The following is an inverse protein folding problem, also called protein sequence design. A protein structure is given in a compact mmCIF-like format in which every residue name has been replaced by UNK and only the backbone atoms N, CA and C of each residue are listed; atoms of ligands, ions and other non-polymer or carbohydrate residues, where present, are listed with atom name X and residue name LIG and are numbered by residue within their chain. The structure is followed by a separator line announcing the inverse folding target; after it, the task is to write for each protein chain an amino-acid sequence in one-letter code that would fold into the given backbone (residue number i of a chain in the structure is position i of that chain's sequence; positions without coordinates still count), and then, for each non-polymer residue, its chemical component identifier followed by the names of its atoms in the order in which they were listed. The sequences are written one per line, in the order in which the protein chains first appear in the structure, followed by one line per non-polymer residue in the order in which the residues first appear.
data_IF_515581253613
#
_entry.id   IF_515581253613
#
_cell.length_a   1.000
_cell.length_b   1.000
_cell.length_c   1.000
_cell.angle_alpha   90.00
_cell.angle_beta   90.00
_cell.angle_gamma   90.00
#
_symmetry.space_group_name_H-M   'P 1'
#
loop_
_entity.id
_entity.type
_entity.pdbx_description
1 polymer ?
#
# COMPACT_ATOMS: atom_id res chain seq x y z
N UNK A 1 50.33 -21.47 -32.74
CA UNK A 1 51.17 -21.55 -31.19
C UNK A 1 49.91 -22.05 -30.72
N UNK A 2 50.16 -23.49 -30.38
CA UNK A 2 49.23 -23.99 -29.36
C UNK A 2 49.42 -23.60 -27.85
N UNK A 3 48.03 -23.23 -27.12
CA UNK A 3 48.02 -22.98 -25.78
C UNK A 3 48.10 -24.54 -25.06
N UNK A 4 49.07 -24.11 -24.13
CA UNK A 4 48.93 -25.94 -23.01
C UNK A 4 47.48 -26.47 -22.96
N UNK A 5 47.61 -27.42 -23.01
CA UNK A 5 46.33 -28.45 -21.94
C UNK A 5 45.57 -27.70 -21.19
N UNK A 6 46.59 -27.47 -20.31
CA UNK A 6 45.63 -26.96 -18.99
C UNK A 6 45.46 -25.43 -18.90
N UNK A 7 45.82 -24.52 -20.10
CA UNK A 7 45.57 -23.25 -20.00
C UNK A 7 44.09 -23.20 -21.12
N UNK A 8 43.83 -24.35 -22.17
CA UNK A 8 42.31 -24.51 -22.29
C UNK A 8 41.67 -24.93 -21.58
N UNK A 9 41.46 -26.23 -20.60
CA UNK A 9 40.33 -26.45 -19.60
C UNK A 9 40.22 -25.45 -18.44
N UNK A 10 41.42 -24.59 -18.32
CA UNK A 10 41.00 -23.31 -17.59
C UNK A 10 40.15 -21.84 -17.73
N UNK A 11 40.53 -21.71 -19.50
CA UNK A 11 39.72 -20.93 -20.34
C UNK A 11 38.24 -21.25 -20.05
N UNK A 12 37.68 -23.17 -20.34
CA UNK A 12 36.52 -23.50 -20.29
C UNK A 12 35.74 -23.58 -19.31
N UNK A 13 36.31 -23.86 -18.31
CA UNK A 13 35.60 -23.83 -16.81
C UNK A 13 35.34 -22.28 -16.58
N UNK A 14 35.97 -21.68 -16.77
CA UNK A 14 36.24 -20.02 -16.13
C UNK A 14 34.82 -19.53 -17.60
N UNK A 15 34.33 -19.94 -18.47
CA UNK A 15 33.25 -19.59 -19.14
C UNK A 15 32.24 -20.25 -18.81
N UNK A 16 31.90 -21.54 -18.55
CA UNK A 16 31.07 -22.72 -17.95
C UNK A 16 30.45 -22.42 -16.93
N UNK A 17 31.46 -22.16 -15.98
CA UNK A 17 30.71 -21.44 -14.65
C UNK A 17 30.11 -20.63 -14.96
N UNK A 18 30.46 -18.96 -15.45
CA UNK A 18 29.10 -18.10 -15.06
C UNK A 18 28.14 -18.48 -16.04
N UNK A 19 28.09 -19.08 -17.30
CA UNK A 19 26.73 -19.36 -17.91
C UNK A 19 25.45 -20.64 -17.25
N UNK A 20 26.50 -21.61 -16.62
CA UNK A 20 25.72 -22.15 -15.46
C UNK A 20 25.02 -21.31 -14.67
N UNK A 21 25.63 -20.31 -14.05
CA UNK A 21 25.30 -19.45 -12.79
C UNK A 21 24.02 -18.85 -13.72
N UNK A 22 24.17 -17.94 -14.77
CA UNK A 22 23.50 -17.13 -15.46
C UNK A 22 21.99 -18.18 -15.68
N UNK A 23 21.72 -19.19 -16.53
CA UNK A 23 20.57 -20.15 -16.52
C UNK A 23 20.30 -20.59 -15.35
N UNK A 24 21.22 -20.62 -14.07
CA UNK A 24 20.44 -21.21 -12.65
C UNK A 24 19.33 -19.50 -12.31
N UNK A 25 19.88 -18.65 -12.06
CA UNK A 25 19.42 -17.14 -11.99
C UNK A 25 18.27 -17.20 -12.81
N UNK A 26 18.19 -17.47 -14.47
CA UNK A 26 17.17 -17.00 -15.12
C UNK A 26 16.15 -18.17 -14.41
N UNK A 27 16.05 -19.22 -14.45
CA UNK A 27 15.34 -20.39 -14.32
C UNK A 27 14.07 -20.07 -12.82
N UNK A 28 15.39 -19.55 -12.10
CA UNK A 28 14.29 -19.31 -10.66
C UNK A 28 13.74 -18.07 -10.76
N UNK A 29 14.20 -17.18 -12.01
CA UNK A 29 13.26 -15.52 -11.75
C UNK A 29 12.21 -16.22 -13.02
N UNK A 30 12.33 -16.93 -13.87
CA UNK A 30 11.24 -17.63 -14.71
C UNK A 30 10.29 -18.27 -13.80
N UNK A 31 10.51 -18.97 -12.96
CA UNK A 31 9.39 -19.84 -12.18
C UNK A 31 8.86 -18.66 -10.96
N UNK A 32 9.87 -17.43 -10.69
CA UNK A 32 9.10 -16.67 -9.95
C UNK A 32 8.14 -15.81 -10.72
N UNK A 33 8.32 -15.41 -11.55
CA UNK A 33 7.47 -15.43 -12.72
C UNK A 33 6.28 -15.84 -13.27
N UNK A 34 6.14 -16.57 -13.45
CA UNK A 34 5.25 -18.14 -13.56
C UNK A 34 4.39 -18.06 -12.57
N UNK A 35 4.93 -18.09 -11.20
CA UNK A 35 4.12 -18.20 -10.22
C UNK A 35 3.32 -16.94 -9.72
N UNK A 36 3.91 -15.73 -10.19
CA UNK A 36 3.37 -14.64 -9.28
C UNK A 36 3.02 -13.80 -10.16
N UNK A 37 2.60 -14.29 -11.23
CA UNK A 37 2.12 -13.46 -12.67
C UNK A 37 0.41 -13.20 -12.56
N UNK A 38 -0.33 -14.21 -11.84
CA UNK A 38 -1.57 -14.12 -11.24
C UNK A 38 -2.01 -12.86 -10.49
N UNK A 39 -1.18 -12.71 -9.48
CA UNK A 39 -1.19 -12.21 -8.56
C UNK A 39 -1.10 -10.25 -8.83
N UNK A 40 -0.55 -10.14 -10.28
CA UNK A 40 -0.10 -8.61 -11.23
C UNK A 40 -1.66 -8.84 -11.78
N UNK A 41 -1.96 -9.93 -12.50
CA UNK A 41 -3.69 -9.23 -12.83
C UNK A 41 -4.28 -9.34 -12.28
N UNK A 42 -4.44 -10.13 -11.25
CA UNK A 42 -5.75 -10.01 -9.91
C UNK A 42 -5.55 -8.55 -9.66
N UNK A 43 -4.06 -8.06 -8.88
CA UNK A 43 -4.42 -6.38 -8.49
C UNK A 43 -5.09 -5.40 -9.55
N UNK A 44 -4.89 -5.61 -11.03
CA UNK A 44 -4.75 -4.65 -11.98
C UNK A 44 -6.19 -4.95 -11.97
N UNK A 45 -7.06 -6.11 -12.28
CA UNK A 45 -8.39 -5.86 -12.30
C UNK A 45 -9.28 -5.08 -10.76
N UNK A 46 -8.46 -5.14 -10.01
CA UNK A 46 -9.02 -5.03 -8.52
C UNK A 46 -9.05 -3.22 -8.79
N UNK A 47 -7.64 -2.51 -9.28
CA UNK A 47 -7.31 -1.52 -9.16
C UNK A 47 -8.29 -0.68 -10.53
N UNK A 48 -8.67 -1.54 -11.54
CA UNK A 48 -9.22 -0.95 -12.58
C UNK A 48 -10.56 -0.81 -12.31
N UNK A 49 -11.35 -1.47 -11.52
CA UNK A 49 -12.56 -1.93 -11.27
C UNK A 49 -12.76 -2.12 -9.74
N UNK A 50 -12.64 -0.96 -9.23
CA UNK A 50 -13.37 -0.46 -7.38
C UNK A 50 -14.41 -1.30 -7.12
N UNK A 51 -15.41 -0.74 -8.01
CA UNK A 51 -16.63 -1.51 -7.68
C UNK A 51 -16.97 -2.53 -8.34
N UNK A 52 -16.19 -3.48 -8.98
CA UNK A 52 -16.19 -5.21 -9.36
C UNK A 52 -16.51 -5.91 -8.60
N UNK A 53 -17.17 -6.57 -8.74
CA UNK A 53 -17.55 -8.12 -7.65
C UNK A 53 -16.11 -8.58 -7.83
N UNK A 54 -14.90 -8.25 -8.35
CA UNK A 54 -13.58 -9.18 -8.45
C UNK A 54 -13.06 -9.29 -7.08
N UNK A 55 -13.66 -10.38 -6.14
CA UNK A 55 -12.66 -10.44 -4.94
C UNK A 55 -11.64 -11.15 -4.64
N UNK A 56 -10.41 -11.75 -3.99
CA UNK A 56 -9.55 -11.66 -3.38
C UNK A 56 -10.13 -13.46 -3.06
N UNK A 57 -9.87 -14.24 -3.97
CA UNK A 57 -9.91 -15.87 -3.53
C UNK A 57 -8.79 -16.35 -2.37
N UNK A 58 -9.45 -17.22 -2.19
CA UNK A 58 -8.79 -18.00 -1.19
C UNK A 58 -6.82 -18.43 -1.79
N UNK A 59 -6.99 -18.78 -2.79
CA UNK A 59 -6.18 -18.85 -4.00
C UNK A 59 -5.30 -17.65 -3.54
N UNK A 60 -5.61 -16.62 -4.23
CA UNK A 60 -5.08 -15.39 -4.31
C UNK A 60 -4.46 -15.05 -3.21
N UNK A 61 -5.12 -15.63 -2.31
CA UNK A 61 -4.58 -15.15 -0.50
C UNK A 61 -3.35 -16.29 -0.14
N UNK A 62 -3.39 -17.53 -0.31
CA UNK A 62 -2.27 -18.11 -0.31
C UNK A 62 -0.85 -17.92 -1.27
N UNK A 63 -1.27 -17.73 -2.42
CA UNK A 63 -0.19 -16.75 -2.99
C UNK A 63 0.54 -15.96 -2.21
N UNK A 64 -0.18 -14.80 -1.90
CA UNK A 64 0.32 -13.71 -1.04
C UNK A 64 0.99 -14.36 0.31
N UNK A 65 0.64 -15.37 1.01
CA UNK A 65 1.35 -15.77 2.22
C UNK A 65 2.46 -17.17 1.25
N UNK A 66 2.28 -17.25 0.40
CA UNK A 66 4.29 -17.81 -0.11
C UNK A 66 4.22 -16.97 -0.82
N UNK A 67 4.55 -16.28 -0.92
CA UNK A 67 5.33 -14.84 -1.82
C UNK A 67 6.30 -13.89 -0.01
N UNK A 68 5.05 -13.57 0.55
CA UNK A 68 5.64 -13.11 2.39
C UNK A 68 6.62 -14.44 2.85
N UNK A 69 6.77 -15.32 2.92
CA UNK A 69 7.30 -16.23 3.52
C UNK A 69 8.50 -16.64 2.64
N UNK A 70 8.73 -16.77 0.88
CA UNK A 70 10.04 -16.51 0.19
C UNK A 70 10.93 -15.02 0.44
N UNK A 71 10.45 -13.97 1.31
CA UNK A 71 10.57 -12.57 1.35
C UNK A 71 10.95 -11.84 0.47
N UNK A 72 10.37 -12.04 -0.70
CA UNK A 72 10.65 -11.74 -2.14
C UNK A 72 10.18 -9.74 -2.01
N UNK A 73 10.65 -8.66 -2.52
CA UNK A 73 10.95 -7.61 -2.56
C UNK A 73 10.82 -7.23 -4.10
N UNK A 74 10.76 -7.92 -4.67
CA UNK A 74 10.28 -7.13 -6.28
C UNK A 74 9.12 -6.23 -6.34
N UNK A 75 9.08 -5.50 -6.90
CA UNK A 75 7.98 -4.09 -6.82
C UNK A 75 6.84 -4.68 -7.36
N UNK A 76 7.16 -5.51 -8.54
CA UNK A 76 5.95 -5.99 -9.84
C UNK A 76 5.16 -7.57 -9.08
N UNK A 77 5.31 -7.90 -7.86
CA UNK A 77 4.76 -9.02 -6.69
C UNK A 77 4.65 -8.51 -5.97
N UNK A 78 5.56 -7.87 -4.74
CA UNK A 78 5.02 -7.02 -3.64
C UNK A 78 3.85 -6.16 -3.67
N UNK A 79 3.87 -5.11 -4.48
CA UNK A 79 2.81 -4.92 -4.52
C UNK A 79 1.36 -5.00 -4.89
N UNK A 80 1.54 -5.74 -5.63
CA UNK A 80 0.10 -6.70 -6.06
C UNK A 80 -0.81 -6.83 -4.79
N UNK A 81 0.73 -7.85 -3.95
CA UNK A 81 0.27 -8.85 -2.98
C UNK A 81 -0.40 -7.72 -1.85
N UNK A 82 -0.01 -6.64 -1.76
CA UNK A 82 -0.36 -5.13 -0.68
C UNK A 82 -1.97 -5.26 -1.15
N UNK A 83 -2.12 -5.15 -2.52
CA UNK A 83 -3.09 -4.65 -3.05
C UNK A 83 -4.63 -5.53 -2.54
N UNK A 84 -4.18 -7.13 -2.90
CA UNK A 84 -5.22 -8.11 -2.77
C UNK A 84 -5.62 -7.92 -1.52
N UNK A 85 -4.43 -8.44 -0.55
CA UNK A 85 -4.60 -8.22 1.03
C UNK A 85 -5.34 -7.10 1.22
N UNK A 86 -5.44 -5.93 1.43
CA UNK A 86 -6.01 -4.94 1.31
C UNK A 86 -7.57 -5.11 1.08
N UNK A 87 -7.58 -5.66 -0.31
CA UNK A 87 -8.74 -5.41 -0.60
C UNK A 87 -9.67 -6.66 -0.40
N UNK A 88 -9.12 -7.94 -0.12
CA UNK A 88 -9.47 -8.42 0.73
C UNK A 88 -10.13 -8.50 2.30
N UNK A 89 -9.20 -7.62 3.37
CA UNK A 89 -10.08 -6.63 4.21
C UNK A 89 -11.20 -5.72 4.15
N UNK A 90 -11.09 -4.95 3.17
CA UNK A 90 -12.32 -3.93 2.62
C UNK A 90 -13.63 -4.57 2.37
N UNK A 91 -13.25 -6.40 1.54
CA UNK A 91 -14.67 -6.70 1.58
C UNK A 91 -14.75 -7.79 2.86
N UNK A 92 -13.81 -8.19 3.60
CA UNK A 92 -14.50 -8.67 4.90
C UNK A 92 -15.82 -7.98 5.39
N UNK A 93 -16.82 -8.38 6.21
CA UNK A 93 -17.62 -7.54 6.66
C UNK A 93 -16.98 -6.74 8.09
N UNK A 94 -16.82 -5.82 8.33
CA UNK A 94 -16.45 -5.49 9.69
C UNK A 94 -17.61 -5.74 11.10
N UNK A 95 -17.32 -6.87 11.20
CA UNK A 95 -18.11 -7.64 12.50
C UNK A 95 -17.05 -7.25 13.74
N UNK A 96 -17.65 -6.61 14.65
CA UNK A 96 -16.39 -6.34 15.68
C UNK A 96 -16.17 -7.43 16.23
N UNK A 97 -15.57 -8.12 16.77
CA UNK A 97 -14.73 -9.15 17.29
C UNK A 97 -14.76 -10.33 16.57
N UNK A 98 -14.75 -10.17 15.34
CA UNK A 98 -14.13 -11.81 14.93
C UNK A 98 -13.20 -12.51 14.65
N UNK A 99 -12.84 -13.34 15.19
CA UNK A 99 -11.62 -13.78 15.10
C UNK A 99 -10.60 -13.85 13.36
N UNK A 100 -11.26 -13.98 12.62
CA UNK A 100 -11.16 -13.46 11.05
C UNK A 100 -11.06 -12.47 10.42
N UNK A 101 -11.42 -11.44 11.37
CA UNK A 101 -10.99 -10.46 10.83
C UNK A 101 -9.62 -9.50 11.32
N UNK A 102 -9.08 -10.00 12.75
CA UNK A 102 -8.23 -9.89 13.54
C UNK A 102 -6.85 -10.42 13.10
N UNK A 103 -7.02 -12.04 12.15
CA UNK A 103 -5.80 -12.83 11.48
C UNK A 103 -5.76 -12.08 10.55
N UNK A 104 -6.46 -11.41 9.31
CA UNK A 104 -6.76 -11.25 8.79
C UNK A 104 -5.68 -9.43 8.39
N UNK A 105 -6.19 -8.90 9.29
CA UNK A 105 -5.30 -7.72 9.85
C UNK A 105 -3.97 -7.38 10.05
N UNK A 106 -3.69 -8.67 10.95
CA UNK A 106 -2.35 -8.94 11.02
C UNK A 106 -1.79 -9.64 10.28
N UNK A 107 -1.94 -10.39 9.01
CA UNK A 107 -1.58 -10.92 8.13
C UNK A 107 -1.35 -9.62 7.01
N UNK A 108 -2.06 -8.72 6.81
CA UNK A 108 -2.03 -7.39 5.93
C UNK A 108 -0.85 -6.47 6.78
N UNK A 109 -0.90 -6.42 8.14
CA UNK A 109 0.19 -5.68 8.76
C UNK A 109 1.43 -6.13 8.39
N UNK A 110 2.10 -7.85 8.53
CA UNK A 110 2.87 -8.13 8.32
C UNK A 110 3.31 -8.26 7.24
N UNK A 111 2.21 -8.00 6.30
CA UNK A 111 2.75 -7.71 4.59
C UNK A 111 3.07 -6.75 4.29
N UNK A 112 2.46 -5.69 5.20
CA UNK A 112 3.19 -3.95 4.71
C UNK A 112 4.87 -3.78 5.37
N UNK A 113 4.54 -4.17 6.60
CA UNK A 113 5.65 -4.53 7.77
C UNK A 113 6.94 -4.67 6.31
N UNK A 114 6.91 -5.88 6.03
CA UNK A 114 8.12 -6.37 5.14
C UNK A 114 7.70 -5.80 4.01
N UNK A 115 6.66 -5.27 3.21
CA UNK A 115 6.98 -4.04 1.64
C UNK A 115 7.48 -2.86 2.30
N UNK A 116 7.48 -2.68 3.73
CA UNK A 116 8.29 -1.28 4.20
C UNK A 116 9.68 -1.18 3.99
N UNK A 117 9.92 -2.49 4.78
CA UNK A 117 11.70 -2.99 4.98
C UNK A 117 12.09 -3.19 3.53
N UNK A 118 11.17 -3.57 2.35
CA UNK A 118 11.92 -3.84 0.81
C UNK A 118 12.00 -2.12 0.23
N UNK A 119 11.12 -1.44 0.68
CA UNK A 119 10.78 0.23 -0.15
C UNK A 119 10.03 1.17 1.25
N UNK A 120 11.50 1.46 2.23
CA UNK A 120 11.02 2.35 2.98
C UNK A 120 10.67 3.54 2.61
N UNK A 121 10.76 4.24 1.18
CA UNK A 121 10.73 5.44 0.57
C UNK A 121 9.11 5.67 0.30
N UNK A 122 8.48 4.26 0.38
CA UNK A 122 7.04 4.15 -0.56
C UNK A 122 6.18 5.30 0.65
N UNK A 123 5.64 6.24 0.35
CA UNK A 123 5.09 7.16 1.16
C UNK A 123 3.40 6.48 1.45
N UNK A 124 2.99 5.98 0.12
CA UNK A 124 1.96 4.94 -0.05
C UNK A 124 2.20 4.09 0.91
N UNK A 125 2.80 3.32 1.18
CA UNK A 125 2.93 2.05 2.07
C UNK A 125 3.00 2.61 3.40
N UNK A 126 3.63 3.58 3.93
CA UNK A 126 3.67 4.06 5.04
C UNK A 126 1.93 4.56 5.35
N UNK A 127 1.34 4.79 4.39
CA UNK A 127 -0.27 5.19 4.48
C UNK A 127 -1.15 4.24 4.98
N UNK A 128 -0.89 3.01 4.32
CA UNK A 128 -1.32 1.62 4.25
C UNK A 128 -1.06 1.08 5.75
N UNK A 129 0.04 1.08 6.14
CA UNK A 129 0.23 0.94 7.60
C UNK A 129 -0.57 1.35 8.57
N UNK A 130 -0.32 3.39 8.46
CA UNK A 130 -1.29 3.60 9.27
C UNK A 130 -2.51 3.67 9.30
N UNK A 131 -3.47 3.34 8.31
CA UNK A 131 -4.57 2.55 7.99
C UNK A 131 -5.16 1.44 8.97
N UNK A 132 -3.84 0.58 8.50
CA UNK A 132 -4.27 -0.86 9.25
C UNK A 132 -3.60 -1.02 10.65
N UNK A 133 -3.28 0.16 11.17
CA UNK A 133 -2.91 0.41 12.55
C UNK A 133 -3.87 0.78 12.92
N UNK A 134 -4.71 1.77 12.42
CA UNK A 134 -5.79 2.60 13.11
C UNK A 134 -6.47 1.45 13.04
N UNK A 135 -7.07 0.70 12.04
CA UNK A 135 -8.38 -0.33 11.98
C UNK A 135 -7.79 -1.43 13.01
N UNK A 136 -6.48 -1.68 13.35
CA UNK A 136 -6.12 -2.64 14.43
C UNK A 136 -6.34 -2.24 15.68
N UNK A 137 -6.97 -1.02 15.87
CA UNK A 137 -6.95 0.04 17.62
C UNK A 137 -5.54 -0.15 18.11
N UNK A 138 -4.49 0.28 16.98
CA UNK A 138 -2.93 0.57 17.92
C UNK A 138 -2.86 1.54 18.12
N UNK A 139 -2.08 2.42 18.57
CA UNK A 139 -1.83 3.43 20.01
C UNK A 139 -1.52 4.78 18.57
N UNK A 140 -2.62 5.90 19.47
CA UNK A 140 -2.06 7.13 17.86
C UNK A 140 -0.91 7.30 17.63
N UNK A 141 0.17 7.55 18.14
CA UNK A 141 1.05 7.99 17.91
C UNK A 141 1.98 7.17 16.75
N UNK A 142 1.39 5.70 16.69
CA UNK A 142 2.18 4.90 15.87
C UNK A 142 1.31 5.34 14.63
N UNK A 143 0.17 5.54 14.31
CA UNK A 143 -0.48 5.70 13.30
C UNK A 143 -0.28 7.13 12.95
N UNK A 144 -0.15 8.37 14.02
CA UNK A 144 0.39 9.56 13.22
C UNK A 144 1.71 9.29 12.81
N UNK A 145 2.93 8.83 13.62
CA UNK A 145 4.08 8.46 12.61
C UNK A 145 3.98 7.87 11.23
N UNK A 146 3.61 6.78 10.64
CA UNK A 146 3.01 6.75 9.82
C UNK A 146 2.73 7.25 8.68
N UNK A 147 1.56 8.25 9.41
CA UNK A 147 0.60 9.12 8.47
C UNK A 147 1.87 10.08 8.10
N UNK A 148 2.68 11.15 9.30
CA UNK A 148 3.73 12.02 9.04
C UNK A 148 4.85 11.37 7.48
N UNK A 149 5.10 10.29 7.78
CA UNK A 149 6.44 9.70 6.84
C UNK A 149 5.45 9.60 5.18
N UNK A 150 3.79 9.56 5.30
CA UNK A 150 3.21 8.95 3.77
C UNK A 150 3.15 10.41 3.61
N UNK A 151 3.34 11.27 4.55
CA UNK A 151 2.90 13.03 4.24
C UNK A 151 4.44 13.67 3.31
N UNK A 152 5.64 13.02 4.28
CA UNK A 152 6.76 13.54 3.54
C UNK A 152 7.52 12.67 2.75
N UNK A 153 7.12 11.76 2.53
CA UNK A 153 7.38 10.58 1.24
C UNK A 153 7.17 10.76 -0.21
N UNK A 154 5.31 11.60 0.09
CA UNK A 154 4.10 11.59 -0.89
C UNK A 154 3.32 12.70 -0.88
N UNK A 155 3.95 14.09 -0.74
CA UNK A 155 3.15 15.32 -0.52
C UNK A 155 2.16 15.41 -1.50
N UNK A 156 2.17 15.12 -2.60
CA UNK A 156 1.34 16.08 -3.46
C UNK A 156 0.94 14.90 -4.45
N UNK A 157 1.04 13.26 -3.96
CA UNK A 157 0.21 12.43 -4.85
C UNK A 157 -1.33 12.29 -4.31
N UNK A 158 -1.88 12.40 -5.15
CA UNK A 158 -3.59 12.37 -6.03
C UNK A 158 -3.96 11.32 -4.85
N UNK A 159 -3.32 9.74 -5.09
CA UNK A 159 -3.94 8.65 -4.03
C UNK A 159 -3.40 8.81 -2.96
N UNK A 160 -1.96 9.27 -2.55
CA UNK A 160 -1.95 9.67 -1.13
C UNK A 160 -2.68 10.35 -0.57
N UNK A 161 -3.31 11.65 -0.90
CA UNK A 161 -3.79 12.76 -0.54
C UNK A 161 -5.49 12.08 0.03
N UNK A 162 -5.92 11.63 -1.08
CA UNK A 162 -7.23 10.89 -1.14
C UNK A 162 -7.39 9.81 -0.18
N UNK A 163 -5.79 9.26 0.07
CA UNK A 163 -6.41 7.99 1.15
C UNK A 163 -5.89 8.60 2.88
N UNK A 164 -5.26 9.75 2.44
CA UNK A 164 -5.08 10.21 4.06
C UNK A 164 -6.33 10.93 4.42
N UNK A 165 -7.51 11.64 3.43
CA UNK A 165 -8.57 12.46 4.04
C UNK A 165 -9.28 11.28 3.99
N UNK A 166 -9.62 9.90 3.34
CA UNK A 166 -10.16 8.53 3.88
C UNK A 166 -9.73 8.88 5.11
N UNK A 167 -8.62 8.50 5.87
CA UNK A 167 -8.08 8.25 7.39
C UNK A 167 -8.14 9.06 8.07
N UNK A 168 -8.28 10.62 7.83
CA UNK A 168 -8.76 11.73 8.52
C UNK A 168 -10.03 11.51 8.95
N UNK A 169 -11.18 10.78 8.11
CA UNK A 169 -12.33 11.13 8.50
C UNK A 169 -12.98 10.05 9.47
N UNK A 170 -11.97 9.08 9.25
CA UNK A 170 -12.05 7.96 10.69
C UNK A 170 -11.02 8.25 12.26
N UNK A 171 -10.56 8.91 11.72
CA UNK A 171 -9.68 9.38 12.81
C UNK A 171 -10.86 10.13 14.33
N UNK A 172 -10.54 9.84 15.63
CA UNK A 172 -10.97 10.40 16.76
C UNK A 172 -11.04 11.78 16.21
N UNK A 173 -11.80 12.62 17.75
CA UNK A 173 -11.19 14.17 17.41
C UNK A 173 -10.36 14.36 18.04
N UNK A 174 -9.66 13.73 19.08
CA UNK A 174 -8.16 13.56 19.52
C UNK A 174 -7.43 13.42 18.50
N UNK A 175 -7.20 12.28 18.04
CA UNK A 175 -6.01 11.95 17.11
C UNK A 175 -6.02 13.33 16.20
N UNK A 176 -7.57 13.73 15.49
CA UNK A 176 -7.70 14.59 14.25
C UNK A 176 -6.44 16.02 14.85
N UNK A 177 -6.69 16.41 16.13
CA UNK A 177 -6.22 17.12 17.18
C UNK A 177 -4.44 17.18 16.79
N UNK A 178 -3.98 16.18 17.19
CA UNK A 178 -2.56 15.78 16.58
C UNK A 178 -1.96 15.83 15.05
N UNK A 179 -3.30 15.54 14.64
CA UNK A 179 -2.99 15.66 12.87
C UNK A 179 -3.27 16.83 12.16
N UNK A 180 -3.34 17.82 12.85
CA UNK A 180 -3.54 19.52 12.41
C UNK A 180 -2.24 20.01 11.34
N UNK A 181 -1.25 19.12 11.55
CA UNK A 181 -0.24 20.25 10.57
C UNK A 181 -0.47 19.13 9.41
N UNK A 182 -0.59 17.82 8.88
CA UNK A 182 -0.86 16.88 8.04
C UNK A 182 -1.90 17.03 7.36
N UNK A 183 -3.27 17.73 8.26
CA UNK A 183 -4.60 18.12 7.28
C UNK A 183 -4.36 19.29 6.34
N UNK A 184 -3.59 20.25 7.26
CA UNK A 184 -3.53 21.75 7.01
C UNK A 184 -2.81 21.47 5.47
N UNK A 185 -1.64 20.59 5.52
CA UNK A 185 -0.61 20.75 4.58
C UNK A 185 -1.60 19.74 3.26
N UNK A 186 -2.72 18.99 3.60
CA UNK A 186 -3.45 17.98 2.49
C UNK A 186 -4.73 19.25 2.34
N UNK A 187 -5.16 19.89 2.90
CA UNK A 187 -6.27 20.73 2.69
C UNK A 187 -6.06 21.99 1.73
N UNK A 188 -4.54 22.46 1.87
CA UNK A 188 -3.98 23.78 1.21
C UNK A 188 -4.05 23.19 -0.29
N UNK A 189 -3.06 22.13 -0.49
CA UNK A 189 -2.91 21.37 -2.03
C UNK A 189 -4.46 20.91 -2.62
N UNK A 190 -5.83 19.83 -1.95
CA UNK A 190 -6.62 20.13 -2.59
C UNK A 190 -7.34 21.55 -3.14
N UNK A 191 -7.72 22.49 -1.98
CA UNK A 191 -7.63 23.67 -2.15
C UNK A 191 -7.42 24.37 -2.83
N UNK A 192 -6.06 24.48 -3.52
CA UNK A 192 -5.25 24.88 -4.34
C UNK A 192 -5.92 24.72 -5.90
N UNK A 193 -5.67 26.15 -6.67
CA UNK A 193 -5.89 26.40 -8.02
C UNK A 193 -5.37 25.72 -8.95
N UNK A 194 -4.56 24.94 -8.44
CA UNK A 194 -3.60 23.72 -9.42
C UNK A 194 -3.87 22.28 -9.36
N UNK A 195 -4.95 22.11 -8.54
CA UNK A 195 -5.58 20.49 -8.16
C UNK A 195 -6.61 20.93 -9.17
N UNK A 196 -7.19 19.62 -10.16
CA UNK A 196 -8.41 19.82 -10.79
C UNK A 196 -9.57 19.59 -9.70
N UNK A 197 -10.45 20.48 -10.45
CA UNK A 197 -11.79 20.20 -9.42
C UNK A 197 -12.90 18.79 -9.51
N UNK A 198 -12.48 18.08 -10.34
CA UNK A 198 -12.65 16.71 -10.17
C UNK A 198 -11.92 15.93 -9.11
N UNK A 199 -11.13 16.24 -8.81
CA UNK A 199 -10.57 15.20 -7.24
C UNK A 199 -10.52 16.05 -6.07
N UNK A 200 -11.14 17.27 -6.30
CA UNK A 200 -12.23 17.67 -4.68
C UNK A 200 -13.33 17.27 -4.82
N UNK A 201 -14.06 16.81 -5.86
CA UNK A 201 -15.27 16.24 -5.96
C UNK A 201 -15.36 14.38 -6.18
N UNK A 202 -14.29 13.72 -6.39
CA UNK A 202 -14.35 12.89 -6.18
C UNK A 202 -13.62 12.18 -4.21
N UNK A 203 -13.87 13.06 -3.68
CA UNK A 203 -13.40 12.99 -2.48
C UNK A 203 -14.40 12.62 -1.52
N UNK A 204 -14.55 11.42 -0.48
CA UNK A 204 -16.09 11.07 0.19
C UNK A 204 -16.51 12.68 1.20
N UNK A 205 -17.90 12.65 1.03
CA UNK A 205 -18.43 13.77 1.97
C UNK A 205 -17.22 13.65 3.79
N UNK A 206 -17.51 14.53 4.30
CA UNK A 206 -16.31 14.85 5.71
C UNK A 206 -17.36 14.30 6.50
N UNK A 207 -16.72 13.49 7.65
CA UNK A 207 -17.29 13.23 9.03
C UNK A 207 -17.57 14.53 9.64
N UNK A 208 -18.13 14.89 10.41
CA UNK A 208 -18.21 16.08 11.05
C UNK A 208 -17.48 16.63 12.01
N UNK A 209 -16.56 15.78 12.44
CA UNK A 209 -15.30 16.25 13.35
C UNK A 209 -14.08 16.74 12.63
N UNK A 210 -13.83 15.82 11.52
CA UNK A 210 -13.23 16.20 10.51
C UNK A 210 -13.58 17.49 9.95
N UNK A 211 -14.64 17.52 9.34
CA UNK A 211 -15.24 18.62 8.73
C UNK A 211 -14.74 20.57 9.47
N UNK A 212 -15.04 20.02 11.20
CA UNK A 212 -15.18 21.21 12.03
C UNK A 212 -13.57 21.99 12.09
N UNK A 213 -12.80 21.12 12.36
CA UNK A 213 -11.45 20.88 12.17
C UNK A 213 -10.82 21.54 11.01
N UNK A 214 -10.95 20.68 9.60
CA UNK A 214 -10.94 21.30 8.53
C UNK A 214 -11.24 22.86 8.32
N UNK A 215 -12.36 23.22 8.75
CA UNK A 215 -13.08 24.64 8.35
C UNK A 215 -12.07 25.32 9.33
N UNK A 216 -11.64 25.32 10.79
CA UNK A 216 -10.72 25.65 11.52
C UNK A 216 -9.70 26.08 10.64
N UNK A 217 -8.73 25.12 10.07
CA UNK A 217 -7.55 25.15 9.77
C UNK A 217 -7.73 25.81 8.65
N UNK A 218 -8.16 25.93 7.43
CA UNK A 218 -8.21 26.27 6.06
C UNK A 218 -9.68 26.88 5.54
N UNK A 219 -9.94 27.91 6.30
CA UNK A 219 -11.65 28.46 6.10
C UNK A 219 -12.00 28.48 4.59
N UNK A 220 -10.84 28.89 3.45
CA UNK A 220 -11.86 28.76 2.38
C UNK A 220 -11.96 27.55 2.13
N UNK A 221 -11.64 26.72 2.50
CA UNK A 221 -11.20 25.42 1.93
C UNK A 221 -12.58 24.62 2.40
N UNK A 222 -13.87 25.07 1.47
CA UNK A 222 -15.09 24.45 2.14
C UNK A 222 -15.33 23.13 1.78
N UNK A 223 -15.11 22.06 2.05
CA UNK A 223 -15.35 20.53 2.00
C UNK A 223 -16.73 19.98 2.14
N UNK A 224 -17.13 19.13 1.32
CA UNK A 224 -18.88 18.16 1.44
C UNK A 224 -18.81 17.28 2.31
N UNK A 225 -19.69 18.09 3.40
CA UNK A 225 -19.80 17.49 4.63
C UNK A 225 -21.13 16.44 4.00
N UNK A 226 -21.28 15.16 5.39
CA UNK A 226 -22.11 14.29 4.97
C UNK A 226 -23.54 15.55 5.69
N UNK A 227 -24.58 15.22 5.22
CA UNK A 227 -25.72 15.75 5.88
C UNK A 227 -26.15 14.17 6.66
N UNK A 228 -26.79 14.69 7.81
CA UNK A 228 -27.40 13.40 8.83
C UNK A 228 -28.74 13.12 7.92
N UNK A 229 -28.87 12.01 7.39
CA UNK A 229 -29.89 11.50 7.10
C UNK A 229 -30.70 11.14 8.50
N UNK A 230 -31.76 11.94 8.44
CA UNK A 230 -32.42 11.55 10.12
C UNK A 230 -32.76 10.52 9.90
#
# INVERSE_FOLDING_TARGET
MILPFRSRFLLQTALFIPLVSVLALATVQATKYSNYNELRHLSRRLEEAPQSRATPTDVSLALVTTMLASRECQARFLLPAVTISLTALDKTPAKPNTISSDAGLQTTSTLIHHALGCRPTSGNLWLRSAMVADARGADTRSVLTSLSLSQRLSPASDRAIYGRYLLFNRLSRKALAFATGAITQDLRLVCSQFVPKWFKLALPPSSEAFASIAATLVPYCRMNTQHPTK
#
